data_IF_555560751321
#
_entry.id   IF_555560751321
#
_cell.length_a   1.000
_cell.length_b   1.000
_cell.length_c   1.000
_cell.angle_alpha   90.00
_cell.angle_beta   90.00
_cell.angle_gamma   90.00
#
_symmetry.space_group_name_H-M   'P 1'
#
loop_
_entity.id
_entity.type
_entity.pdbx_description
1 polymer ?
#
# COMPACT_ATOMS: atom_id res chain seq x y z
N UNK A 1 -3.76 15.12 -9.90
CA UNK A 1 -3.59 14.45 -11.18
C UNK A 1 -2.80 13.19 -10.69
N UNK A 2 -3.29 11.87 -10.26
CA UNK A 2 -2.42 10.69 -10.30
C UNK A 2 -2.34 10.07 -11.37
N UNK A 3 -1.36 9.83 -11.95
CA UNK A 3 -1.00 9.34 -13.57
C UNK A 3 -0.73 7.56 -13.23
N UNK A 4 -1.75 6.87 -13.64
CA UNK A 4 -1.41 5.37 -13.01
C UNK A 4 -0.85 4.91 -14.36
N UNK A 5 0.51 4.92 -15.04
CA UNK A 5 1.15 4.63 -15.96
C UNK A 5 0.82 3.07 -16.56
N UNK A 6 0.57 2.24 -15.79
CA UNK A 6 -0.07 0.60 -16.12
C UNK A 6 -2.01 1.17 -16.28
N UNK A 7 -2.58 1.85 -15.80
CA UNK A 7 -3.85 1.63 -16.26
C UNK A 7 -4.40 3.05 -16.94
N UNK A 8 -4.72 2.86 -18.37
CA UNK A 8 -5.51 3.82 -18.98
C UNK A 8 -6.47 4.82 -18.94
N UNK A 9 -6.38 4.90 -17.42
CA UNK A 9 -7.22 5.96 -16.96
C UNK A 9 -6.73 6.84 -15.82
N UNK A 10 -7.47 8.00 -16.45
CA UNK A 10 -6.76 9.29 -14.97
C UNK A 10 -7.68 9.51 -13.93
N UNK A 11 -7.55 9.40 -12.90
CA UNK A 11 -8.39 9.36 -11.41
C UNK A 11 -7.89 10.75 -11.12
N UNK A 12 -9.55 11.24 -10.95
CA UNK A 12 -9.44 12.42 -10.53
C UNK A 12 -10.60 12.78 -8.89
N UNK A 13 -9.77 13.43 -8.18
CA UNK A 13 -10.74 13.57 -7.19
C UNK A 13 -10.57 14.59 -6.08
N UNK A 14 -11.10 15.21 -5.15
CA UNK A 14 -10.87 16.55 -4.30
C UNK A 14 -9.45 16.19 -3.51
N UNK A 15 -8.56 17.27 -3.50
CA UNK A 15 -7.47 17.39 -3.24
C UNK A 15 -7.27 16.78 -1.56
N UNK A 16 -5.86 16.42 -1.26
CA UNK A 16 -6.01 15.32 -0.28
C UNK A 16 -7.26 14.34 0.34
N UNK A 17 -7.90 13.54 -0.98
CA UNK A 17 -8.49 12.91 -0.88
C UNK A 17 -7.99 11.38 -1.58
N UNK A 18 -7.11 10.21 -0.25
CA UNK A 18 -6.02 9.14 -0.36
C UNK A 18 -6.77 8.41 0.60
N UNK A 19 -6.18 6.85 0.26
CA UNK A 19 -6.17 5.72 1.86
C UNK A 19 -5.63 6.47 2.94
N UNK A 20 -4.63 7.10 2.97
CA UNK A 20 -3.63 7.54 4.06
C UNK A 20 -4.64 8.62 4.72
N UNK A 21 -5.23 9.82 4.26
CA UNK A 21 -5.81 10.85 4.55
C UNK A 21 -7.06 10.09 5.30
N UNK A 22 -7.57 9.27 4.21
CA UNK A 22 -8.96 9.07 5.12
C UNK A 22 -8.72 8.22 6.58
N UNK A 23 -7.40 7.58 6.66
CA UNK A 23 -7.22 6.19 7.55
C UNK A 23 -7.03 7.55 9.07
N UNK A 24 -6.53 8.32 9.09
CA UNK A 24 -6.02 9.80 9.91
C UNK A 24 -7.01 10.32 10.14
N UNK A 25 -8.33 10.19 9.40
CA UNK A 25 -9.56 11.34 9.75
C UNK A 25 -10.33 10.04 10.61
N UNK A 26 -9.97 8.92 10.53
CA UNK A 26 -10.91 7.46 11.01
C UNK A 26 -10.47 7.70 12.70
N UNK A 27 -8.85 7.64 12.62
CA UNK A 27 -8.09 7.16 13.77
C UNK A 27 -7.24 8.47 14.69
N UNK A 28 -7.40 9.31 14.00
CA UNK A 28 -6.79 10.46 14.48
C UNK A 28 -5.64 10.65 13.90
N UNK A 29 -4.53 12.07 13.41
CA UNK A 29 -3.56 12.32 13.42
C UNK A 29 -2.15 11.28 14.03
N UNK A 30 -1.23 10.33 13.43
CA UNK A 30 -0.40 9.72 14.28
C UNK A 30 -0.92 7.82 14.87
N UNK A 31 -1.83 7.96 13.85
CA UNK A 31 -2.67 6.13 14.39
C UNK A 31 -1.12 5.41 13.68
N UNK A 32 -0.51 4.41 14.29
CA UNK A 32 0.25 3.70 14.10
C UNK A 32 -0.49 2.07 13.46
N UNK A 33 -0.12 1.80 12.39
CA UNK A 33 -0.90 0.79 11.40
C UNK A 33 0.19 -0.08 10.81
N UNK A 34 -0.03 -1.30 10.03
CA UNK A 34 0.94 -2.19 9.27
C UNK A 34 -0.07 -2.21 8.36
N UNK A 35 0.36 -2.13 7.36
CA UNK A 35 -0.31 -2.13 5.97
C UNK A 35 -0.45 -3.09 4.71
N UNK A 36 -1.36 -3.15 3.99
CA UNK A 36 -0.83 -4.53 2.58
C UNK A 36 -1.56 -3.92 1.87
N UNK A 37 -0.80 -3.81 0.37
CA UNK A 37 -1.51 -2.84 -0.89
C UNK A 37 -0.98 -4.01 -1.80
N UNK A 38 -1.72 -3.35 -2.91
CA UNK A 38 -1.01 -4.48 -4.40
C UNK A 38 -0.87 -3.16 -5.42
N UNK A 39 -1.61 -2.19 -5.53
CA UNK A 39 -1.59 -0.87 -6.54
C UNK A 39 -1.13 0.01 -6.18
N UNK A 40 -1.33 1.23 -7.10
CA UNK A 40 -0.94 2.91 -7.00
C UNK A 40 -1.45 3.57 -6.08
N UNK A 41 -3.08 3.22 -5.65
CA UNK A 41 -3.41 4.20 -4.84
C UNK A 41 -3.33 3.60 -3.64
N UNK A 42 -2.67 2.70 -2.95
CA UNK A 42 -1.66 2.40 -1.97
C UNK A 42 -0.81 2.91 -1.12
N UNK A 43 0.10 3.24 -2.19
CA UNK A 43 1.87 3.69 -1.95
C UNK A 43 1.57 4.57 -1.13
N UNK A 44 0.95 5.55 -0.83
CA UNK A 44 0.46 6.88 0.23
C UNK A 44 0.36 6.01 1.87
N UNK A 45 -0.21 5.26 2.05
CA UNK A 45 -0.75 4.54 2.97
C UNK A 45 0.29 3.57 2.90
N UNK A 46 0.99 2.70 2.33
CA UNK A 46 2.22 2.03 2.20
C UNK A 46 3.55 2.70 3.17
N UNK A 47 3.76 3.77 2.44
CA UNK A 47 4.90 4.55 2.44
C UNK A 47 4.98 5.02 4.54
N UNK A 48 3.23 5.47 4.64
CA UNK A 48 3.21 5.75 6.38
C UNK A 48 3.27 4.69 7.21
N UNK A 49 2.98 3.50 6.77
CA UNK A 49 2.69 2.40 7.63
C UNK A 49 4.14 1.84 8.45
N UNK A 50 4.11 1.66 9.96
CA UNK A 50 4.73 0.90 10.55
C UNK A 50 5.99 -0.28 9.83
N UNK A 51 4.58 -0.77 9.21
CA UNK A 51 5.76 -1.75 8.58
C UNK A 51 4.45 -2.27 7.28
N UNK A 52 4.76 -1.93 6.15
CA UNK A 52 4.36 -2.01 4.59
C UNK A 52 4.61 -3.13 3.68
N UNK A 53 3.59 -3.44 3.12
CA UNK A 53 3.72 -4.85 2.28
C UNK A 53 3.15 -4.52 1.20
N UNK A 54 4.05 -4.29 0.12
CA UNK A 54 3.64 -4.75 -1.18
C UNK A 54 2.73 -6.30 -1.80
N UNK A 55 1.63 -6.47 -2.07
CA UNK A 55 1.31 -8.09 -2.37
C UNK A 55 1.43 -8.36 -4.02
N UNK A 56 1.81 -8.97 -4.45
CA UNK A 56 2.16 -9.44 -5.92
C UNK A 56 2.62 -10.65 -6.24
N UNK A 57 2.71 -11.22 -8.17
CA UNK A 57 3.55 -12.34 -7.95
C UNK A 57 4.48 -12.33 -8.14
N UNK A 58 5.13 -11.33 -8.07
CA UNK A 58 6.60 -11.33 -8.22
C UNK A 58 7.10 -10.30 -7.68
N UNK A 59 8.51 -9.92 -7.23
CA UNK A 59 9.17 -8.92 -6.72
C UNK A 59 9.33 -7.95 -8.13
N UNK A 60 9.69 -8.48 -8.86
CA UNK A 60 10.07 -7.46 -10.44
C UNK A 60 8.54 -6.86 -10.38
N UNK A 61 7.51 -7.38 -10.67
CA UNK A 61 6.12 -6.71 -11.08
C UNK A 61 5.55 -5.51 -9.93
N UNK A 62 5.94 -5.73 -8.71
CA UNK A 62 5.55 -5.17 -7.79
C UNK A 62 7.01 -3.76 -7.87
N UNK A 63 7.76 -4.16 -8.24
CA UNK A 63 9.04 -3.02 -8.19
C UNK A 63 8.76 -2.23 -9.38
N UNK A 64 7.99 -2.28 -10.33
CA UNK A 64 7.28 -2.16 -11.86
C UNK A 64 6.49 -1.28 -11.32
N UNK A 65 5.85 -1.27 -10.00
CA UNK A 65 4.18 -0.72 -9.12
C UNK A 65 4.88 0.53 -8.22
N UNK A 66 5.65 -0.12 -7.30
CA UNK A 66 6.33 0.50 -6.28
C UNK A 66 7.95 0.14 -6.00
N UNK A 67 8.88 0.95 -6.17
CA UNK A 67 10.42 0.85 -5.69
C UNK A 67 10.45 2.14 -4.55
N UNK A 68 10.27 0.96 -3.72
CA UNK A 68 10.44 1.74 -2.13
C UNK A 68 11.22 0.77 -1.35
N UNK A 69 12.60 1.20 -0.33
CA UNK A 69 13.49 0.26 0.51
C UNK A 69 13.15 0.09 1.45
N UNK A 70 11.44 0.29 1.79
CA UNK A 70 11.00 0.41 2.80
C UNK A 70 9.98 -0.67 2.73
N UNK A 71 9.04 -0.54 1.75
CA UNK A 71 8.07 -1.79 1.89
C UNK A 71 8.56 -3.50 1.47
N UNK A 72 8.17 -4.40 1.93
CA UNK A 72 8.41 -5.90 1.75
C UNK A 72 7.27 -6.34 0.78
N UNK A 73 7.85 -7.44 -0.26
CA UNK A 73 7.37 -8.15 -1.34
C UNK A 73 6.52 -9.07 -0.64
N UNK A 74 5.21 -9.34 -0.80
CA UNK A 74 4.94 -10.77 -0.17
C UNK A 74 3.61 -11.01 -1.56
N UNK A 75 3.97 -12.84 -1.63
CA UNK A 75 2.93 -13.02 -2.84
C UNK A 75 1.58 -13.25 -2.50
N UNK A 76 0.79 -13.18 -3.66
CA UNK A 76 -0.50 -13.12 -3.30
C UNK A 76 -1.56 -13.70 -3.08
N UNK A 77 -1.10 -14.58 -2.42
CA UNK A 77 -2.42 -15.83 -1.55
C UNK A 77 -2.20 -14.80 -0.45
N UNK A 78 -3.59 -15.51 0.54
CA UNK A 78 -4.01 -15.41 2.11
C UNK A 78 -3.33 -15.81 2.85
N UNK A 79 -1.74 -17.06 2.17
CA UNK A 79 -1.28 -17.72 3.25
C UNK A 79 -0.24 -16.14 3.37
N UNK A 80 0.53 -15.65 2.83
CA UNK A 80 1.55 -15.00 2.78
C UNK A 80 1.22 -13.67 3.75
N UNK A 81 -0.55 -12.90 3.30
CA UNK A 81 -0.69 -12.26 4.49
C UNK A 81 -1.43 -12.58 6.01
N UNK A 82 -1.34 -14.23 6.09
CA UNK A 82 -1.97 -14.81 7.36
C UNK A 82 -0.21 -15.01 8.07
N UNK A 83 1.06 -15.52 7.61
CA UNK A 83 2.11 -15.19 7.97
C UNK A 83 2.57 -14.28 8.36
N UNK A 84 2.67 -13.03 7.93
CA UNK A 84 3.23 -11.84 8.35
C UNK A 84 2.30 -10.97 9.33
N UNK A 85 0.66 -11.15 9.68
CA UNK A 85 0.19 -11.26 10.44
C UNK A 85 0.26 -12.31 11.69
N UNK A 86 0.67 -13.34 11.94
CA UNK A 86 0.94 -13.78 12.70
C UNK A 86 2.31 -13.37 13.21
N UNK A 87 3.50 -12.63 12.88
CA UNK A 87 4.53 -12.29 12.97
C UNK A 87 4.34 -10.97 14.14
N UNK A 88 3.34 -10.67 14.07
CA UNK A 88 3.06 -9.30 15.26
C UNK A 88 2.48 -10.04 16.16
N UNK A 89 1.79 -11.19 16.41
CA UNK A 89 1.99 -11.48 17.65
C UNK A 89 2.67 -11.45 18.92
#
# INVERSE_FOLDING_TARGET
MIHHSNEYNIDITAQNINKYTALQYIFDADVKYIAFGNDHNDIVMLQHASSGYIIGPSEAYTHAILKLDKIKHIDNNAQAICKVLKSFK
#
